data_IF_510045361647
#
_entry.id   IF_510045361647
#
_cell.length_a   1.000
_cell.length_b   1.000
_cell.length_c   1.000
_cell.angle_alpha   90.00
_cell.angle_beta   90.00
_cell.angle_gamma   90.00
#
_symmetry.space_group_name_H-M   'P 1'
#
loop_
_entity.id
_entity.type
_entity.pdbx_description
1 polymer ?
#
# COMPACT_ATOMS: atom_id res chain seq x y z
N UNK A 1 6.23 4.07 -28.02
CA UNK A 1 6.79 3.13 -28.24
C UNK A 1 7.25 2.54 -29.16
N UNK A 2 8.60 2.32 -29.13
CA UNK A 2 9.33 1.96 -30.30
C UNK A 2 8.98 0.71 -30.78
N UNK A 3 9.66 0.48 -32.45
CA UNK A 3 9.32 -0.43 -33.10
C UNK A 3 10.13 -2.20 -32.82
N UNK A 4 10.74 -1.67 -32.24
CA UNK A 4 11.84 -2.94 -31.52
C UNK A 4 10.72 -3.42 -30.65
N UNK A 5 10.46 -2.42 -29.25
CA UNK A 5 9.63 -3.13 -28.11
C UNK A 5 8.35 -3.54 -28.97
N UNK A 6 7.36 -2.86 -29.63
CA UNK A 6 6.24 -3.50 -29.83
C UNK A 6 6.18 -5.06 -31.03
N UNK A 7 7.54 -4.86 -31.72
CA UNK A 7 7.79 -6.73 -32.02
C UNK A 7 7.93 -7.28 -31.24
N UNK A 8 8.63 -6.74 -29.69
CA UNK A 8 8.99 -7.85 -28.74
C UNK A 8 7.70 -8.09 -27.87
N UNK A 9 6.75 -6.76 -27.61
CA UNK A 9 5.47 -6.77 -26.99
C UNK A 9 4.28 -7.86 -27.55
N UNK A 10 3.86 -7.91 -28.97
CA UNK A 10 3.14 -8.85 -29.61
C UNK A 10 3.08 -10.24 -29.39
N UNK A 11 3.98 -10.70 -29.75
CA UNK A 11 4.03 -12.18 -29.05
C UNK A 11 3.91 -12.58 -27.60
N UNK A 12 4.69 -12.08 -26.52
CA UNK A 12 4.34 -11.76 -25.55
C UNK A 12 2.80 -11.67 -24.61
N UNK A 13 1.97 -10.90 -25.44
CA UNK A 13 0.44 -10.58 -25.13
C UNK A 13 -0.22 -11.95 -25.73
N UNK A 14 0.42 -12.41 -27.24
CA UNK A 14 -0.25 -13.22 -27.87
C UNK A 14 -0.26 -14.79 -27.03
N UNK A 15 0.32 -14.74 -26.55
CA UNK A 15 1.13 -16.18 -25.13
C UNK A 15 -0.19 -16.11 -24.17
N UNK A 16 -0.03 -14.80 -23.80
CA UNK A 16 -0.89 -14.09 -22.17
C UNK A 16 -2.56 -14.47 -22.63
N UNK A 17 -2.85 -14.24 -24.11
CA UNK A 17 -4.18 -14.39 -23.93
C UNK A 17 -4.37 -16.17 -24.69
N UNK A 18 -3.31 -16.95 -25.18
CA UNK A 18 -3.47 -18.26 -25.32
C UNK A 18 -3.61 -18.78 -23.61
N UNK A 19 -3.08 -18.59 -23.26
CA UNK A 19 -3.44 -18.90 -21.55
C UNK A 19 -4.62 -18.61 -20.15
N UNK A 20 -4.81 -17.49 -21.02
CA UNK A 20 -6.03 -16.74 -20.30
C UNK A 20 -6.64 -16.32 -21.08
N UNK A 21 -7.84 -17.33 -22.08
CA UNK A 21 -8.75 -17.18 -23.30
C UNK A 21 -10.10 -16.38 -22.40
N UNK A 22 -10.22 -16.59 -20.86
CA UNK A 22 -11.32 -16.27 -20.47
C UNK A 22 -11.50 -14.71 -20.52
N UNK A 23 -10.18 -14.02 -20.36
CA UNK A 23 -9.79 -12.42 -19.91
C UNK A 23 -9.15 -12.09 -21.58
N UNK A 24 -9.80 -12.50 -22.73
CA UNK A 24 -9.30 -12.05 -24.12
C UNK A 24 -9.58 -10.77 -24.69
N UNK A 25 -10.58 -10.37 -23.71
CA UNK A 25 -10.82 -8.74 -23.99
C UNK A 25 -10.07 -8.01 -23.60
N UNK A 26 -9.76 -7.98 -21.92
CA UNK A 26 -9.16 -6.97 -21.24
C UNK A 26 -7.87 -7.34 -21.73
N UNK A 27 -7.06 -8.86 -22.48
CA UNK A 27 -5.91 -8.12 -22.69
C UNK A 27 -5.82 -7.27 -23.41
N UNK A 28 -6.58 -7.29 -25.03
CA UNK A 28 -6.73 -6.39 -25.97
C UNK A 28 -6.69 -5.34 -26.06
N UNK A 29 -7.13 -4.84 -24.85
CA UNK A 29 -7.73 -3.68 -24.32
C UNK A 29 -6.42 -3.18 -23.71
N UNK A 30 -5.77 -3.59 -22.76
CA UNK A 30 -4.78 -3.56 -21.84
C UNK A 30 -3.62 -3.08 -23.19
N UNK A 31 -3.44 -4.92 -24.29
CA UNK A 31 -2.24 -4.23 -24.94
C UNK A 31 -2.64 -2.90 -26.20
N UNK A 32 -3.66 -2.65 -26.09
CA UNK A 32 -4.19 -1.10 -27.38
C UNK A 32 -3.58 0.08 -25.97
N UNK A 33 -3.75 0.00 -25.09
CA UNK A 33 -3.22 0.67 -23.92
C UNK A 33 -2.03 1.67 -24.10
N UNK A 34 -1.21 0.30 -23.89
CA UNK A 34 0.50 -0.23 -24.03
C UNK A 34 1.11 0.45 -25.49
N UNK A 35 0.20 -0.05 -26.63
CA UNK A 35 0.85 0.57 -27.47
C UNK A 35 0.29 2.13 -27.62
N UNK A 36 -0.10 2.60 -27.10
CA UNK A 36 -0.67 3.77 -27.92
C UNK A 36 -0.46 4.83 -26.11
N UNK A 37 0.27 4.66 -25.27
CA UNK A 37 0.48 5.55 -24.70
C UNK A 37 1.92 6.16 -24.49
N UNK A 38 2.30 7.16 -23.38
CA UNK A 38 3.56 7.49 -23.45
C UNK A 38 4.50 6.73 -23.02
N UNK A 39 6.24 6.81 -23.05
CA UNK A 39 7.41 5.56 -22.20
C UNK A 39 7.12 5.79 -20.50
N UNK A 40 7.05 7.41 -20.04
CA UNK A 40 6.97 7.54 -18.78
C UNK A 40 5.61 6.54 -18.32
N UNK A 41 4.66 6.66 -18.81
CA UNK A 41 2.98 6.17 -19.01
C UNK A 41 3.37 4.42 -18.27
N UNK A 42 4.16 4.13 -19.18
CA UNK A 42 4.50 2.55 -18.96
C UNK A 42 5.54 2.20 -17.98
N UNK A 43 6.32 2.85 -17.33
CA UNK A 43 7.34 3.03 -16.56
C UNK A 43 6.32 3.15 -15.14
N UNK A 44 6.54 2.04 -14.07
CA UNK A 44 5.74 2.26 -12.80
C UNK A 44 4.01 2.27 -13.03
N UNK A 45 3.43 1.55 -13.68
CA UNK A 45 2.53 1.54 -14.17
C UNK A 45 1.29 1.40 -12.71
N UNK A 46 0.75 2.23 -12.91
CA UNK A 46 -0.07 2.23 -11.26
C UNK A 46 -1.34 1.80 -11.76
N UNK A 47 -1.92 0.54 -11.38
CA UNK A 47 -3.31 -0.08 -11.59
C UNK A 47 -4.42 0.59 -11.93
N UNK A 48 -4.94 1.26 -10.94
CA UNK A 48 -5.96 2.17 -10.89
C UNK A 48 -5.80 3.04 -11.82
N UNK A 49 -4.74 4.03 -12.50
CA UNK A 49 -4.66 4.96 -13.87
C UNK A 49 -5.45 3.97 -14.64
N UNK A 50 -4.59 2.68 -14.73
CA UNK A 50 -4.88 1.95 -16.11
C UNK A 50 -6.27 1.70 -16.06
N UNK A 51 -6.77 1.28 -14.98
CA UNK A 51 -7.80 0.60 -14.73
C UNK A 51 -9.21 1.74 -15.43
N UNK A 52 -9.01 2.85 -14.69
CA UNK A 52 -9.82 4.10 -15.39
C UNK A 52 -9.63 4.00 -16.62
N UNK A 53 -8.21 4.24 -17.19
CA UNK A 53 -7.88 4.99 -18.73
C UNK A 53 -9.03 3.72 -20.02
N UNK A 54 -8.79 2.00 -19.59
CA UNK A 54 -9.39 1.16 -19.89
C UNK A 54 -10.56 0.60 -19.99
N UNK A 55 -11.43 1.05 -18.68
CA UNK A 55 -12.63 0.40 -17.98
C UNK A 55 -12.27 -1.26 -17.67
N UNK A 56 -11.17 -2.08 -18.00
CA UNK A 56 -10.97 -2.97 -16.90
C UNK A 56 -11.45 -2.73 -15.63
N UNK A 57 -12.01 -3.99 -14.89
CA UNK A 57 -12.01 -3.99 -13.24
C UNK A 57 -10.62 -3.92 -12.89
N UNK A 58 -10.30 -3.39 -12.15
CA UNK A 58 -9.28 -3.14 -11.22
C UNK A 58 -8.82 -4.40 -10.91
N UNK A 59 -9.71 -5.56 -9.74
CA UNK A 59 -9.03 -6.42 -9.65
C UNK A 59 -8.58 -8.01 -10.71
N UNK A 60 -9.25 -7.55 -12.07
CA UNK A 60 -8.76 -8.21 -12.80
C UNK A 60 -7.70 -7.84 -13.61
N UNK A 61 -8.08 -6.60 -13.41
CA UNK A 61 -6.27 -6.15 -14.02
C UNK A 61 -5.41 -6.28 -13.26
N UNK A 62 -5.45 -6.55 -12.17
CA UNK A 62 -4.18 -6.53 -11.14
C UNK A 62 -3.67 -7.81 -11.29
N UNK A 63 -5.30 -9.03 -11.58
CA UNK A 63 -4.57 -10.39 -11.43
C UNK A 63 -3.95 -10.56 -12.78
N UNK A 64 -4.14 -10.10 -14.02
CA UNK A 64 -4.00 -10.14 -15.35
C UNK A 64 -2.30 -9.68 -15.47
N UNK A 65 -1.88 -8.62 -14.70
CA UNK A 65 -1.00 -7.87 -14.44
C UNK A 65 0.42 -8.97 -13.75
N UNK A 66 -0.37 -9.30 -12.71
CA UNK A 66 0.02 -10.02 -12.16
C UNK A 66 0.58 -11.99 -12.79
N UNK A 67 -0.47 -12.24 -13.34
CA UNK A 67 -0.32 -13.18 -14.26
C UNK A 67 1.15 -12.88 -15.32
N UNK A 68 0.71 -11.81 -15.93
CA UNK A 68 1.89 -11.14 -16.90
C UNK A 68 3.43 -11.39 -16.78
N UNK A 69 3.73 -11.60 -15.23
CA UNK A 69 5.11 -11.11 -14.58
C UNK A 69 5.68 -12.53 -14.26
N UNK A 70 4.57 -13.54 -14.70
CA UNK A 70 4.93 -14.80 -14.79
C UNK A 70 5.39 -15.14 -15.89
N UNK A 71 4.99 -14.01 -17.04
CA UNK A 71 5.68 -14.90 -18.40
C UNK A 71 6.22 -14.12 -19.04
N UNK A 72 6.97 -12.88 -18.11
CA UNK A 72 7.73 -12.09 -18.27
C UNK A 72 7.40 -11.16 -19.19
N UNK A 73 6.17 -10.54 -19.07
CA UNK A 73 5.33 -10.01 -19.85
C UNK A 73 5.84 -8.53 -18.79
N UNK A 74 5.87 -8.39 -17.27
CA UNK A 74 5.92 -7.26 -16.40
C UNK A 74 6.33 -7.45 -16.05
N UNK A 75 7.30 -6.62 -14.87
CA UNK A 75 8.17 -6.75 -14.22
C UNK A 75 7.08 -5.96 -12.45
N UNK A 76 6.97 -6.80 -11.34
CA UNK A 76 6.12 -5.82 -10.54
C UNK A 76 7.48 -4.90 -9.32
N UNK A 77 7.16 -3.39 -9.10
CA UNK A 77 7.92 -2.62 -8.58
C UNK A 77 7.00 -2.90 -6.99
N UNK A 78 8.13 -2.79 -5.73
CA UNK A 78 7.93 -2.64 -4.74
C UNK A 78 8.35 -0.86 -4.36
N UNK A 79 7.52 -0.05 -4.06
CA UNK A 79 7.79 1.50 -3.92
C UNK A 79 7.63 2.15 -2.68
N UNK A 80 8.80 2.70 -1.77
CA UNK A 80 8.66 3.18 -0.41
C UNK A 80 8.93 4.89 -0.84
N UNK A 81 7.39 5.08 -0.07
CA UNK A 81 7.12 6.78 -0.06
C UNK A 81 7.26 7.27 1.13
N UNK A 82 7.77 8.61 0.54
CA UNK A 82 8.34 9.33 2.45
C UNK A 82 6.86 9.92 3.10
N UNK A 83 6.35 9.45 4.00
CA UNK A 83 5.40 10.16 4.79
C UNK A 83 5.15 11.41 4.30
N UNK A 84 5.70 12.40 4.36
CA UNK A 84 6.10 13.99 4.52
C UNK A 84 5.87 14.18 3.22
N UNK A 85 6.53 13.79 2.01
CA UNK A 85 6.52 14.62 0.86
C UNK A 85 5.83 13.30 -0.31
N UNK A 86 5.71 12.24 0.24
CA UNK A 86 4.94 11.19 -1.12
C UNK A 86 6.38 10.72 -2.05
N UNK A 87 7.75 10.97 -1.97
CA UNK A 87 8.91 10.74 -3.13
C UNK A 87 9.14 9.25 -2.62
N UNK A 88 9.27 8.67 -4.09
CA UNK A 88 9.74 7.08 -3.62
C UNK A 88 11.40 7.53 -3.33
N UNK A 89 11.70 6.71 -1.95
CA UNK A 89 12.87 6.93 -1.30
C UNK A 89 13.42 5.29 -1.95
N UNK A 90 12.73 4.27 -1.75
CA UNK A 90 13.30 3.08 -2.48
C UNK A 90 12.89 2.75 -2.96
N UNK A 91 13.38 1.83 -4.37
CA UNK A 91 12.45 0.88 -5.10
C UNK A 91 13.34 -0.95 -5.30
N UNK A 92 11.86 -1.32 -4.75
CA UNK A 92 12.65 -2.98 -5.09
C UNK A 92 11.65 -3.97 -6.13
N UNK A 93 12.44 -4.94 -6.78
CA UNK A 93 11.75 -5.84 -7.21
C UNK A 93 11.47 -7.21 -6.77
N UNK A 94 11.92 -7.30 -5.53
CA UNK A 94 11.93 -8.69 -4.55
C UNK A 94 11.72 -7.85 -3.33
N UNK A 95 10.85 -8.90 -2.24
CA UNK A 95 10.50 -8.49 -0.99
C UNK A 95 11.88 -8.93 0.35
N UNK A 96 12.28 -9.64 -0.54
CA UNK A 96 13.67 -10.01 0.12
C UNK A 96 14.57 -9.61 0.46
N UNK A 97 14.67 -8.01 -0.07
CA UNK A 97 16.04 -6.76 -0.29
C UNK A 97 15.33 -6.03 0.09
N UNK A 98 13.71 -6.00 0.68
CA UNK A 98 12.84 -4.72 1.04
C UNK A 98 13.66 -4.48 2.43
N UNK A 99 13.70 -3.11 3.13
CA UNK A 99 13.84 -2.52 4.02
C UNK A 99 13.30 -1.83 5.30
N UNK A 100 13.04 -2.14 6.07
CA UNK A 100 11.67 -1.86 7.22
C UNK A 100 11.97 -0.49 7.64
N UNK A 101 13.36 0.17 7.29
CA UNK A 101 13.44 1.51 7.36
C UNK A 101 13.93 2.29 6.20
N UNK A 102 13.59 3.58 6.41
CA UNK A 102 14.08 4.33 5.06
C UNK A 102 14.33 5.39 5.40
N UNK A 103 15.18 6.60 4.74
CA UNK A 103 15.30 7.59 4.40
C UNK A 103 14.81 8.13 3.45
N UNK A 104 14.43 9.50 3.59
CA UNK A 104 14.14 10.49 2.57
C UNK A 104 14.66 11.68 2.31
N UNK A 105 15.76 11.52 1.44
CA UNK A 105 17.13 12.31 1.22
C UNK A 105 16.05 13.85 0.65
N UNK A 106 15.26 14.13 0.40
CA UNK A 106 14.47 15.20 0.51
C UNK A 106 13.65 15.92 1.93
N UNK A 107 13.13 15.48 2.60
CA UNK A 107 12.91 15.65 3.40
C UNK A 107 14.10 15.32 4.77
N UNK A 108 14.67 14.92 4.82
CA UNK A 108 16.19 14.63 5.60
C UNK A 108 15.50 14.05 6.75
N UNK A 109 14.74 13.00 7.02
CA UNK A 109 14.36 12.32 7.80
C UNK A 109 13.55 10.55 7.91
N UNK A 110 13.95 10.21 8.74
CA UNK A 110 13.80 8.46 8.91
C UNK A 110 12.64 8.32 9.02
N UNK A 111 12.02 7.29 8.52
CA UNK A 111 10.78 6.94 9.01
C UNK A 111 10.51 4.81 8.58
N UNK A 112 9.59 4.59 9.19
CA UNK A 112 9.07 2.94 9.29
C UNK A 112 8.52 2.85 7.97
N UNK A 113 8.80 2.02 7.11
CA UNK A 113 7.98 1.80 6.13
C UNK A 113 6.50 1.17 6.72
N UNK A 114 5.69 1.21 6.02
CA UNK A 114 3.82 0.93 6.13
C UNK A 114 3.25 0.25 5.20
N UNK A 115 3.20 -1.19 4.95
CA UNK A 115 2.80 -1.48 4.26
C UNK A 115 0.83 -1.17 3.25
N UNK A 116 0.05 -0.73 4.32
CA UNK A 116 -0.56 -0.46 3.95
C UNK A 116 -0.83 1.10 3.55
N UNK A 117 -0.34 2.06 3.60
CA UNK A 117 -0.06 3.51 3.26
C UNK A 117 1.16 4.18 2.28
N UNK A 118 2.65 3.49 2.58
CA UNK A 118 3.52 3.81 1.92
C UNK A 118 4.50 3.20 1.28
N UNK A 119 3.29 1.67 0.94
CA UNK A 119 4.39 0.92 0.27
C UNK A 119 3.23 0.98 -1.41
N UNK A 120 3.63 1.33 -2.06
CA UNK A 120 3.06 1.39 -3.68
C UNK A 120 3.48 0.09 -4.36
N UNK A 121 2.83 -0.80 -5.00
CA UNK A 121 3.19 -1.71 -6.24
C UNK A 121 2.88 -1.24 -7.32
N UNK A 122 3.94 -0.89 -8.25
CA UNK A 122 3.60 -0.91 -9.73
C UNK A 122 4.30 -1.76 -10.63
N UNK A 123 3.63 -1.53 -12.31
CA UNK A 123 4.54 -2.70 -12.91
C UNK A 123 5.23 -2.07 -13.89
N UNK A 124 6.01 -2.55 -14.63
CA UNK A 124 6.49 -2.10 -15.54
C UNK A 124 6.68 -2.82 -16.43
N UNK A 125 6.55 -2.78 -18.28
CA UNK A 125 6.75 -3.96 -18.95
C UNK A 125 8.30 -4.16 -18.88
N UNK A 126 8.59 -5.20 -18.71
CA UNK A 126 9.54 -6.66 -18.57
C UNK A 126 10.65 -5.48 -19.33
N UNK A 127 12.15 -5.78 -18.87
CA UNK A 127 13.17 -5.21 -20.04
C UNK A 127 13.52 -5.75 -20.81
N UNK A 128 13.25 -7.02 -20.92
CA UNK A 128 13.50 -8.02 -22.66
C UNK A 128 12.39 -7.06 -23.26
N UNK A 129 11.61 -6.69 -23.31
CA UNK A 129 10.22 -6.35 -23.80
C UNK A 129 10.72 -4.36 -24.47
N UNK A 130 10.76 -3.97 -23.25
CA UNK A 130 11.36 -1.85 -23.08
C UNK A 130 12.07 -2.11 -22.17
N UNK A 131 13.47 -1.43 -21.97
CA UNK A 131 14.16 -0.96 -21.22
C UNK A 131 13.98 0.35 -20.88
N UNK A 132 13.63 1.09 -19.68
CA UNK A 132 14.14 2.24 -19.48
C UNK A 132 15.13 2.78 -18.14
N UNK A 133 15.79 3.35 -18.64
CA UNK A 133 16.78 3.67 -17.36
C UNK A 133 16.31 5.03 -16.63
N UNK A 134 15.37 4.41 -16.28
CA UNK A 134 14.53 6.45 -15.26
C UNK A 134 15.37 5.95 -13.50
N UNK A 135 15.52 6.90 -13.72
CA UNK A 135 15.79 7.14 -11.73
C UNK A 135 14.15 7.55 -11.53
N UNK A 136 14.01 6.89 -10.23
CA UNK A 136 12.64 7.23 -9.80
C UNK A 136 12.18 8.61 -9.21
N UNK A 137 11.70 9.01 -10.72
CA UNK A 137 11.12 10.34 -10.74
C UNK A 137 9.63 10.58 -10.12
N UNK A 138 9.33 10.86 -8.77
CA UNK A 138 8.30 11.64 -8.77
C UNK A 138 8.10 13.08 -9.11
N UNK A 139 7.24 13.77 -9.35
CA UNK A 139 6.63 15.09 -9.30
C UNK A 139 6.72 15.07 -7.78
N UNK A 140 7.72 16.04 -7.17
CA UNK A 140 7.44 16.79 -6.28
C UNK A 140 5.76 17.03 -5.52
N UNK A 141 5.27 16.37 -4.25
CA UNK A 141 3.74 16.47 -4.09
C UNK A 141 3.12 17.93 -4.54
N UNK A 142 1.89 18.03 -4.70
CA UNK A 142 1.50 18.75 -4.24
C UNK A 142 1.98 19.69 -3.14
N UNK A 143 1.45 19.16 -2.10
CA UNK A 143 1.98 19.41 -0.40
C UNK A 143 3.30 19.66 -0.20
N UNK A 144 3.78 20.33 -1.26
CA UNK A 144 5.16 20.67 -1.13
C UNK A 144 5.85 22.68 -1.31
N UNK A 145 4.34 22.79 -2.19
CA UNK A 145 4.35 24.21 -2.52
C UNK A 145 5.60 24.87 -3.04
N UNK A 146 6.17 24.30 -4.12
CA UNK A 146 7.51 25.10 -4.61
C UNK A 146 7.05 25.98 -4.73
N UNK A 147 8.15 26.89 -4.49
CA UNK A 147 7.98 28.69 -4.99
C UNK A 147 8.73 28.94 -6.78
N UNK A 148 9.36 27.68 -6.99
CA UNK A 148 10.01 27.23 -8.53
C UNK A 148 10.24 26.15 -8.88
N UNK A 149 9.81 25.98 -9.99
CA UNK A 149 9.60 24.27 -10.46
C UNK A 149 10.12 24.50 -12.14
N UNK A 150 11.46 24.37 -12.51
CA UNK A 150 12.13 24.28 -13.37
C UNK A 150 12.77 22.61 -13.97
N UNK A 151 12.79 22.57 -15.28
CA UNK A 151 12.83 21.32 -15.89
C UNK A 151 14.19 21.86 -16.71
N UNK A 152 14.98 21.26 -17.26
CA UNK A 152 16.30 21.96 -18.05
C UNK A 152 17.10 20.10 -18.67
N UNK A 153 17.05 20.49 -19.86
CA UNK A 153 17.98 19.15 -20.49
C UNK A 153 19.33 19.89 -20.61
N UNK A 154 20.53 18.80 -20.81
CA UNK A 154 21.72 18.95 -20.89
C UNK A 154 22.16 20.09 -21.84
N UNK A 155 22.80 21.15 -21.08
CA UNK A 155 23.10 22.49 -22.03
C UNK A 155 21.86 23.81 -22.17
N UNK A 156 20.82 23.90 -21.27
CA UNK A 156 19.93 24.38 -20.99
C UNK A 156 20.26 25.78 -19.62
N UNK A 157 19.49 26.94 -20.01
CA UNK A 157 19.71 27.61 -18.73
C UNK A 157 18.36 27.61 -18.70
N UNK A 158 17.55 27.95 -17.68
CA UNK A 158 15.90 28.69 -17.40
C UNK A 158 16.11 29.65 -16.13
N UNK A 159 15.48 30.85 -16.29
CA UNK A 159 15.21 31.69 -15.66
C UNK A 159 13.93 31.72 -14.84
N UNK A 160 13.79 32.40 -13.46
CA UNK A 160 12.75 32.79 -13.01
C UNK A 160 12.84 33.41 -11.74
N UNK A 161 11.40 34.24 -11.89
CA UNK A 161 11.42 35.66 -10.32
C UNK A 161 10.48 35.05 -9.75
N UNK A 162 10.57 35.28 -8.62
CA UNK A 162 10.12 35.14 -7.51
C UNK A 162 10.34 36.15 -5.90
N UNK A 163 9.89 36.28 -5.28
CA UNK A 163 9.57 36.58 -4.13
C UNK A 163 10.07 35.29 -3.09
N UNK A 164 11.02 36.20 -1.93
CA UNK A 164 10.92 34.81 -0.67
C UNK A 164 11.10 35.39 0.39
N UNK A 165 10.41 35.00 1.43
CA UNK A 165 10.58 35.68 2.69
C UNK A 165 11.64 35.13 3.88
N UNK A 166 12.07 35.73 5.17
CA UNK A 166 13.25 35.14 5.90
C UNK A 166 12.65 33.36 5.94
N UNK A 167 13.56 32.77 6.16
CA UNK A 167 13.46 31.47 6.67
C UNK A 167 14.48 30.44 6.36
N UNK A 168 14.47 28.82 6.23
CA UNK A 168 15.01 28.11 5.52
C UNK A 168 14.32 27.53 4.62
N UNK A 169 15.23 27.28 3.66
CA UNK A 169 14.54 26.63 2.01
C UNK A 169 15.74 25.59 1.73
N UNK A 170 15.17 24.93 0.77
CA UNK A 170 15.78 23.61 0.05
C UNK A 170 15.86 23.80 -1.80
N UNK A 171 16.83 23.83 -2.05
CA UNK A 171 16.56 23.34 -3.68
C UNK A 171 16.90 22.10 -3.87
N UNK A 172 16.24 21.11 -4.39
CA UNK A 172 16.20 20.03 -4.99
C UNK A 172 16.25 19.34 -6.36
N UNK A 173 16.92 18.82 -6.87
CA UNK A 173 16.63 17.66 -7.96
C UNK A 173 15.78 16.47 -8.33
N UNK A 174 14.48 16.53 -8.13
CA UNK A 174 14.03 14.97 -7.95
C UNK A 174 14.87 13.79 -9.21
N UNK A 175 15.39 14.24 -10.02
CA UNK A 175 16.13 13.34 -11.19
C UNK A 175 17.49 12.90 -10.75
N UNK A 176 18.78 13.99 -10.29
CA UNK A 176 19.68 13.27 -9.40
C UNK A 176 19.37 13.11 -8.21
N UNK A 177 18.76 13.60 -7.28
CA UNK A 177 18.34 13.61 -6.08
C UNK A 177 19.60 14.16 -5.24
N UNK A 178 19.65 15.71 -5.85
CA UNK A 178 20.97 16.31 -5.82
C UNK A 178 19.98 17.17 -5.13
N UNK A 179 20.71 18.21 -3.48
CA UNK A 179 20.15 18.96 -2.56
C UNK A 179 21.22 19.96 -1.98
N UNK A 180 20.43 21.04 -1.97
CA UNK A 180 21.36 22.48 -1.64
C UNK A 180 20.20 23.31 -0.46
N UNK A 181 21.10 23.97 0.48
CA UNK A 181 20.17 24.64 1.41
C UNK A 181 20.33 25.47 1.02
N UNK A 182 19.05 26.85 1.59
CA UNK A 182 19.51 28.18 1.49
C UNK A 182 18.60 28.70 2.76
N UNK A 183 19.74 29.73 3.12
CA UNK A 183 19.17 30.34 4.37
C UNK A 183 19.06 31.92 4.59
N UNK A 184 17.39 32.16 4.17
CA UNK A 184 16.98 33.87 3.94
C UNK A 184 16.72 34.73 5.08
N UNK A 185 17.74 35.76 5.01
CA UNK A 185 17.81 36.68 6.08
C UNK A 185 16.52 37.51 6.57
N UNK A 186 16.23 37.76 7.64
CA UNK A 186 15.27 39.20 7.28
C UNK A 186 16.08 40.33 7.13
N UNK A 187 15.31 40.90 6.36
CA UNK A 187 16.21 42.26 5.96
C UNK A 187 16.25 43.24 6.86
N UNK A 188 17.33 43.84 7.46
CA UNK A 188 17.56 44.88 8.23
C UNK A 188 16.63 45.76 8.81
N UNK A 189 15.63 45.77 9.87
CA UNK A 189 14.71 46.72 10.18
C UNK A 189 15.67 47.99 10.46
N UNK A 190 15.92 49.02 9.71
CA UNK A 190 16.29 50.39 9.80
C UNK A 190 15.27 51.37 9.00
N UNK A 191 14.97 52.58 9.83
CA UNK A 191 15.09 53.61 9.19
C UNK A 191 15.47 54.77 8.68
N UNK A 192 15.80 54.30 7.20
CA UNK A 192 16.54 55.40 6.65
C UNK A 192 15.56 56.42 5.81
N UNK A 193 15.09 57.27 6.23
CA UNK A 193 14.29 58.64 5.69
C UNK A 193 15.50 59.25 4.31
N UNK A 194 14.58 58.45 3.22
CA UNK A 194 15.48 58.91 2.20
C UNK A 194 16.01 58.43 1.17
N UNK A 195 15.96 56.96 1.29
CA UNK A 195 16.09 55.61 0.24
C UNK A 195 15.07 55.66 -0.59
N UNK A 196 14.96 55.80 -1.85
CA UNK A 196 14.23 55.12 -2.65
C UNK A 196 13.96 53.34 -1.86
N UNK A 197 12.61 53.28 -2.56
CA UNK A 197 12.17 51.71 -2.31
C UNK A 197 12.65 50.95 -3.95
N UNK A 198 13.76 50.77 -3.59
CA UNK A 198 15.11 50.06 -4.41
C UNK A 198 14.65 48.81 -3.65
N UNK A 199 13.60 47.73 -4.41
CA UNK A 199 13.42 46.46 -4.02
C UNK A 199 15.23 45.99 -4.45
N UNK A 200 16.17 45.68 -3.70
CA UNK A 200 17.47 44.98 -3.98
C UNK A 200 16.81 43.81 -4.11
N UNK A 201 16.56 43.35 -5.46
CA UNK A 201 16.85 42.28 -6.47
C UNK A 201 18.09 41.44 -6.02
N UNK A 202 17.74 40.34 -5.51
CA UNK A 202 18.85 39.19 -5.33
C UNK A 202 18.99 38.49 -6.63
N UNK A 203 20.23 38.73 -7.24
CA UNK A 203 20.55 37.66 -8.37
C UNK A 203 20.97 36.41 -8.10
N UNK A 204 20.66 35.13 -7.64
CA UNK A 204 21.03 33.82 -7.80
C UNK A 204 21.20 32.80 -8.87
N UNK A 205 21.95 32.37 -9.02
CA UNK A 205 22.52 31.32 -10.01
C UNK A 205 22.98 29.71 -9.52
N UNK A 206 22.08 28.79 -9.76
CA UNK A 206 22.03 27.73 -9.12
C UNK A 206 22.81 26.77 -10.65
N UNK A 207 23.83 26.19 -10.18
CA UNK A 207 24.25 25.29 -11.20
C UNK A 207 24.09 23.94 -10.78
N UNK A 208 23.38 22.32 -11.50
CA UNK A 208 23.61 21.15 -11.81
C UNK A 208 24.83 21.12 -11.93
N UNK A 209 25.77 20.07 -10.92
CA UNK A 209 27.00 19.54 -11.69
C UNK A 209 27.07 17.88 -11.84
N UNK A 210 28.09 17.36 -12.62
CA UNK A 210 28.05 15.72 -12.66
C UNK A 210 27.87 15.11 -11.60
N UNK A 211 28.61 14.94 -10.77
CA UNK A 211 28.76 14.93 -9.36
C UNK A 211 27.72 14.92 -8.39
N UNK A 212 26.26 14.92 -8.86
CA UNK A 212 25.16 14.97 -8.07
C UNK A 212 25.32 16.01 -7.16
N UNK A 213 25.72 17.57 -7.05
CA UNK A 213 25.47 18.23 -6.30
C UNK A 213 25.14 19.84 -7.14
N UNK A 214 24.52 20.37 -6.50
CA UNK A 214 24.07 22.04 -6.99
C UNK A 214 25.66 22.75 -6.24
N UNK A 215 25.97 23.46 -7.36
CA UNK A 215 26.68 24.84 -7.20
C UNK A 215 26.13 26.30 -7.15
N UNK A 216 26.26 26.92 -5.98
CA UNK A 216 26.72 26.96 -5.06
C UNK A 216 25.63 25.59 -3.79
N UNK A 217 25.90 24.67 -3.15
CA UNK A 217 25.49 23.41 -2.27
C UNK A 217 24.76 24.28 -0.96
N UNK A 218 25.41 25.54 -0.83
CA UNK A 218 24.86 25.93 0.09
C UNK A 218 24.64 28.22 -0.71
N UNK A 219 23.32 28.46 -0.05
CA UNK A 219 22.75 29.76 -0.43
C UNK A 219 22.60 30.18 0.81
N UNK A 220 23.23 32.16 0.97
CA UNK A 220 22.48 32.76 2.02
C UNK A 220 22.26 33.97 1.22
N UNK A 221 21.14 34.58 1.26
CA UNK A 221 20.84 35.95 0.43
C UNK A 221 19.58 36.66 1.38
N UNK A 222 19.52 37.66 1.59
CA UNK A 222 18.29 38.48 2.54
C UNK A 222 16.79 38.45 1.22
N UNK A 223 16.04 38.08 2.09
CA UNK A 223 14.42 38.30 1.97
C UNK A 223 14.00 39.67 0.81
N UNK A 224 13.38 39.01 -0.32
CA UNK A 224 12.93 39.69 -1.11
C UNK A 224 12.77 39.06 -2.45
N UNK A 225 12.69 40.34 -3.24
CA UNK A 225 12.98 39.77 -5.12
C UNK A 225 13.86 39.05 -5.34
N UNK A 226 14.02 38.09 -6.10
CA UNK A 226 14.90 37.28 -6.35
C UNK A 226 14.82 36.59 -8.12
N UNK A 227 15.80 37.57 -8.65
CA UNK A 227 15.90 36.91 -9.94
C UNK A 227 17.09 35.74 -9.92
N UNK A 228 16.29 34.29 -10.74
CA UNK A 228 17.17 33.21 -10.75
C UNK A 228 17.79 32.58 -12.18
N UNK A 229 18.71 32.34 -12.22
CA UNK A 229 19.12 31.93 -13.08
C UNK A 229 19.75 29.80 -12.50
N UNK A 230 18.89 29.04 -13.60
CA UNK A 230 19.07 27.85 -13.01
C UNK A 230 20.01 27.03 -14.00
N UNK A 231 21.22 26.39 -14.23
CA UNK A 231 22.03 25.78 -15.43
C UNK A 231 21.62 24.56 -15.25
N UNK A 232 21.59 23.85 -16.50
CA UNK A 232 22.15 22.25 -16.21
C UNK A 232 23.23 21.94 -17.44
N UNK A 233 24.94 22.17 -17.21
CA UNK A 233 25.43 22.01 -18.14
C UNK A 233 25.86 20.09 -18.24
N UNK A 234 25.13 19.54 -17.65
CA UNK A 234 26.20 18.04 -17.14
C UNK A 234 25.75 17.29 -17.37
N UNK A 235 24.01 16.81 -16.72
CA UNK A 235 23.28 15.49 -16.43
C UNK A 235 22.63 15.52 -17.74
N UNK A 236 21.77 14.71 -18.71
CA UNK A 236 20.52 14.62 -19.30
C UNK A 236 19.59 15.52 -19.32
N UNK A 237 19.06 14.78 -18.17
CA UNK A 237 18.07 16.23 -17.63
C UNK A 237 18.30 16.38 -16.13
N UNK A 238 17.72 17.66 -15.86
CA UNK A 238 17.46 18.11 -14.60
C UNK A 238 16.46 19.05 -13.96
N UNK A 239 16.12 18.53 -12.63
CA UNK A 239 14.71 19.48 -12.28
C UNK A 239 15.58 20.45 -11.22
N UNK A 240 15.12 21.52 -10.92
CA UNK A 240 15.04 22.21 -9.86
C UNK A 240 14.37 22.55 -9.03
N UNK A 241 13.49 22.53 -8.20
CA UNK A 241 12.26 22.21 -6.94
C UNK A 241 12.88 23.49 -6.24
N UNK A 242 12.59 24.86 -5.59
CA UNK A 242 12.77 25.39 -4.29
C UNK A 242 11.54 25.53 -3.42
N UNK A 243 11.41 25.16 -2.62
CA UNK A 243 10.65 25.09 -1.41
C UNK A 243 11.27 25.24 -0.15
N UNK A 244 10.37 25.79 0.66
CA UNK A 244 10.40 26.18 2.56
C UNK A 244 10.83 24.48 2.91
N UNK A 245 12.31 24.92 4.02
CA UNK A 245 12.90 23.70 4.68
C UNK A 245 11.94 23.47 6.28
N UNK A 246 10.34 23.36 5.36
CA UNK A 246 9.57 23.06 7.12
C UNK A 246 8.85 21.78 6.66
N UNK A 247 9.54 20.54 7.36
CA UNK A 247 8.42 19.61 7.12
C UNK A 247 7.23 19.45 7.15
N UNK A 248 5.75 19.08 6.05
CA UNK A 248 5.01 19.08 6.49
C UNK A 248 4.53 18.14 7.55
N UNK A 249 3.48 17.84 8.21
CA UNK A 249 2.82 17.13 9.33
C UNK A 249 2.72 15.76 7.54
N UNK A 250 2.74 14.34 8.02
CA UNK A 250 2.65 13.49 6.96
C UNK A 250 1.22 13.56 6.53
N UNK A 251 1.69 13.35 5.14
CA UNK A 251 0.76 13.95 4.24
C UNK A 251 -0.12 13.02 4.36
N UNK A 252 -2.06 12.68 4.65
CA UNK A 252 -2.56 11.87 5.38
C UNK A 252 -2.89 10.92 3.80
N UNK A 253 -2.90 9.37 4.25
CA UNK A 253 -2.92 8.44 3.11
C UNK A 253 -4.86 8.45 2.16
N UNK A 254 -5.28 9.28 2.68
CA UNK A 254 -6.57 9.82 1.82
C UNK A 254 -6.84 10.48 1.25
N UNK A 255 -5.52 11.57 1.05
CA UNK A 255 -5.30 12.44 0.56
C UNK A 255 -4.47 12.38 -0.69
N UNK A 256 -3.98 10.97 -0.81
CA UNK A 256 -3.11 10.57 -2.08
C UNK A 256 -3.55 10.01 -3.43
N UNK A 257 -3.05 10.13 -4.21
CA UNK A 257 -3.77 9.30 -5.46
C UNK A 257 -4.05 8.00 -5.36
N UNK A 258 -5.50 7.17 -5.54
CA UNK A 258 -5.33 5.60 -5.60
C UNK A 258 -4.59 5.00 -6.62
N UNK A 259 -3.42 4.39 -5.45
CA UNK A 259 -2.29 3.50 -5.92
C UNK A 259 -3.05 2.26 -4.84
N UNK A 260 -2.45 1.07 -5.86
CA UNK A 260 -2.25 -0.36 -5.12
C UNK A 260 -1.55 -0.42 -3.96
N UNK A 261 -1.75 -0.75 -3.08
CA UNK A 261 -0.67 -0.85 -1.89
C UNK A 261 -0.01 -2.21 -1.57
N UNK A 262 1.18 -2.07 -0.71
CA UNK A 262 1.94 -3.34 -0.54
C UNK A 262 0.51 -4.64 -0.05
N UNK A 263 -0.02 -3.71 1.22
CA UNK A 263 -0.95 -5.03 2.04
C UNK A 263 -2.17 -5.76 0.59
N UNK A 264 -2.62 -4.55 -0.09
CA UNK A 264 -3.52 -5.49 -1.26
C UNK A 264 -3.10 -6.11 -2.02
N UNK A 265 -2.16 -6.14 -2.72
CA UNK A 265 -1.59 -7.16 -3.88
C UNK A 265 -1.68 -8.75 -3.13
N UNK A 266 -1.07 -8.32 -1.31
CA UNK A 266 -0.75 -9.78 -0.87
C UNK A 266 -2.29 -10.41 -0.78
N UNK A 267 -3.35 -9.85 -0.89
CA UNK A 267 -4.69 -10.28 -0.81
C UNK A 267 -5.09 -10.82 -2.08
N UNK A 268 -4.03 -10.70 -3.58
CA UNK A 268 -4.37 -11.63 -4.31
C UNK A 268 -3.91 -12.87 -4.17
N UNK A 269 -4.57 -13.82 -4.23
CA UNK A 269 -4.22 -15.29 -4.35
C UNK A 269 -2.97 -15.65 -5.61
N UNK A 270 -2.79 -15.05 -6.64
CA UNK A 270 -1.99 -14.95 -7.70
C UNK A 270 -0.69 -14.55 -7.34
N UNK A 271 -1.12 -13.45 -6.55
CA UNK A 271 0.56 -12.82 -5.53
C UNK A 271 1.41 -13.68 -5.11
N UNK A 272 0.28 -14.95 -4.26
CA UNK A 272 0.85 -15.65 -3.01
C UNK A 272 1.32 -17.31 -4.11
N UNK A 273 0.67 -17.46 -4.96
CA UNK A 273 1.32 -18.70 -6.00
C UNK A 273 2.71 -18.38 -6.28
N UNK A 274 2.79 -17.04 -7.00
CA UNK A 274 4.06 -16.31 -7.87
C UNK A 274 5.11 -16.20 -7.04
N UNK A 275 4.57 -15.27 -5.81
CA UNK A 275 5.66 -14.77 -5.08
C UNK A 275 5.66 -15.19 -3.56
N UNK A 276 4.80 -16.31 -3.26
CA UNK A 276 5.18 -16.78 -1.94
C UNK A 276 6.22 -17.40 -1.37
N UNK A 277 7.52 -17.40 -2.34
CA UNK A 277 8.96 -17.95 -1.86
C UNK A 277 9.88 -16.58 -1.77
N UNK A 278 9.12 -15.83 -2.76
CA UNK A 278 9.89 -14.41 -2.90
C UNK A 278 9.19 -13.15 -1.45
N UNK A 279 9.52 -13.80 -0.61
CA UNK A 279 9.03 -13.58 0.99
C UNK A 279 10.27 -12.67 1.39
N UNK A 280 9.71 -11.69 2.09
CA UNK A 280 10.58 -10.69 3.59
C UNK A 280 11.54 -11.67 4.07
N UNK A 281 13.27 -10.93 4.04
CA UNK A 281 13.92 -11.68 4.35
C UNK A 281 13.69 -11.92 6.24
N UNK A 282 13.94 -13.05 6.71
CA UNK A 282 13.89 -13.54 7.92
C UNK A 282 14.15 -12.23 9.06
N UNK A 283 15.04 -11.57 8.43
CA UNK A 283 15.62 -10.10 9.51
C UNK A 283 14.70 -8.96 9.64
N UNK A 284 13.88 -9.02 8.30
CA UNK A 284 13.23 -7.61 7.85
C UNK A 284 11.97 -8.04 8.90
N UNK A 285 11.86 -6.66 8.93
CA UNK A 285 10.06 -6.82 9.86
C UNK A 285 9.68 -5.39 8.91
N UNK A 286 7.90 -5.54 7.76
CA UNK A 286 7.59 -4.43 7.68
C UNK A 286 6.35 -4.21 8.61
N UNK A 287 6.34 -2.83 8.75
CA UNK A 287 4.85 -2.39 9.91
C UNK A 287 3.41 -2.69 8.72
N UNK A 288 2.41 -2.49 9.04
CA UNK A 288 0.64 -2.31 9.05
C UNK A 288 0.73 -1.27 9.98
N UNK A 289 -0.06 -0.33 9.52
CA UNK A 289 -0.34 0.48 10.14
C UNK A 289 -1.75 -0.09 11.00
N UNK A 290 -2.45 -0.52 10.16
CA UNK A 290 -3.59 -1.37 9.91
C UNK A 290 -4.29 -2.50 9.90
N UNK A 291 -4.29 -3.75 9.76
CA UNK A 291 -4.59 -4.96 9.10
C UNK A 291 -5.93 -5.73 9.72
N UNK A 292 -7.11 -6.12 9.37
CA UNK A 292 -7.93 -6.88 10.14
C UNK A 292 -8.00 -8.32 10.33
N UNK A 293 -7.63 -8.96 11.45
CA UNK A 293 -7.99 -10.08 11.63
C UNK A 293 -9.12 -10.61 12.23
N UNK A 294 -9.13 -11.88 11.60
CA UNK A 294 -10.55 -12.54 11.46
C UNK A 294 -9.93 -14.00 11.83
N UNK A 295 -10.45 -14.18 13.60
CA UNK A 295 -10.66 -16.16 13.63
C UNK A 295 -11.65 -16.48 14.22
N UNK A 296 -11.56 -17.81 13.47
CA UNK A 296 -12.81 -18.77 13.56
C UNK A 296 -12.54 -20.17 14.49
N UNK A 297 -13.28 -20.59 14.97
CA UNK A 297 -13.27 -21.81 15.09
C UNK A 297 -14.46 -22.51 15.65
N UNK A 298 -14.49 -24.19 15.49
CA UNK A 298 -15.30 -24.88 15.45
C UNK A 298 -16.18 -25.21 17.23
N UNK A 299 -17.62 -24.89 17.72
CA UNK A 299 -17.61 -24.96 18.65
C UNK A 299 -17.72 -26.35 19.15
N UNK A 300 -16.70 -26.69 20.17
CA UNK A 300 -16.80 -28.46 20.70
C UNK A 300 -16.66 -29.50 19.46
N UNK A 301 -15.55 -28.44 19.16
CA UNK A 301 -14.34 -29.72 18.26
C UNK A 301 -14.08 -30.58 18.82
N UNK A 302 -13.77 -30.68 19.91
CA UNK A 302 -13.17 -31.70 21.02
C UNK A 302 -14.18 -33.02 21.49
N UNK A 303 -15.57 -32.26 21.34
CA UNK A 303 -16.16 -33.93 21.73
C UNK A 303 -16.98 -34.04 20.91
N UNK A 304 -16.62 -33.44 19.58
CA UNK A 304 -17.18 -33.84 18.00
C UNK A 304 -16.11 -35.17 17.80
N UNK A 305 -15.17 -35.00 17.98
CA UNK A 305 -13.40 -36.16 17.72
C UNK A 305 -13.77 -37.13 19.03
N UNK A 306 -14.20 -37.01 19.48
CA UNK A 306 -14.62 -38.26 20.99
C UNK A 306 -15.63 -39.01 20.37
N UNK A 307 -16.11 -38.25 20.17
CA UNK A 307 -17.74 -38.57 19.77
C UNK A 307 -17.60 -39.67 18.17
N UNK A 308 -17.08 -39.25 17.04
CA UNK A 308 -17.59 -39.14 16.01
C UNK A 308 -16.26 -40.43 15.73
N UNK A 309 -15.02 -40.06 16.55
CA UNK A 309 -14.19 -41.02 15.53
C UNK A 309 -13.25 -39.61 14.48
N UNK A 310 -11.80 -39.80 14.81
CA UNK A 310 -11.03 -39.18 13.95
C UNK A 310 -11.59 -38.92 12.51
N UNK A 311 -11.66 -39.86 11.73
CA UNK A 311 -12.00 -40.44 10.34
C UNK A 311 -13.12 -39.34 10.21
N UNK A 312 -14.75 -39.35 10.90
CA UNK A 312 -15.65 -38.93 10.42
C UNK A 312 -15.59 -37.07 10.89
N UNK A 313 -14.72 -36.63 12.09
CA UNK A 313 -14.69 -35.26 12.55
C UNK A 313 -13.87 -34.52 11.36
N UNK A 314 -12.68 -35.49 10.94
CA UNK A 314 -11.70 -34.89 9.84
C UNK A 314 -12.42 -34.55 8.60
N UNK A 315 -13.39 -35.26 8.48
CA UNK A 315 -14.16 -34.69 7.00
C UNK A 315 -14.89 -33.74 7.22
N UNK A 316 -15.72 -33.67 8.39
CA UNK A 316 -16.52 -32.52 9.02
C UNK A 316 -15.39 -31.28 8.88
N UNK A 317 -14.26 -31.58 9.36
CA UNK A 317 -13.38 -29.91 9.55
C UNK A 317 -13.18 -30.14 8.01
N UNK A 318 -12.96 -30.80 7.33
CA UNK A 318 -12.02 -30.58 5.83
C UNK A 318 -13.48 -29.49 5.22
N UNK A 319 -15.01 -30.05 5.12
CA UNK A 319 -15.90 -29.53 4.54
C UNK A 319 -16.08 -27.58 5.07
N UNK A 320 -15.52 -28.09 6.61
CA UNK A 320 -15.60 -26.38 7.09
C UNK A 320 -14.62 -25.61 6.78
N UNK A 321 -13.36 -26.06 6.00
CA UNK A 321 -12.62 -25.37 5.79
C UNK A 321 -12.81 -24.67 4.31
N UNK A 322 -13.48 -25.94 3.93
CA UNK A 322 -14.00 -25.18 2.05
C UNK A 322 -14.50 -24.39 2.12
N UNK A 323 -15.72 -24.41 3.13
CA UNK A 323 -16.80 -23.34 3.12
C UNK A 323 -16.30 -22.36 3.76
N UNK A 324 -15.31 -21.85 4.67
CA UNK A 324 -15.24 -20.76 5.21
C UNK A 324 -14.15 -19.92 4.45
N UNK A 325 -12.82 -21.21 3.52
CA UNK A 325 -12.09 -20.65 2.49
C UNK A 325 -13.19 -19.24 1.25
N UNK A 326 -14.01 -20.45 0.80
CA UNK A 326 -14.53 -19.57 -0.24
C UNK A 326 -15.40 -18.12 -0.03
N UNK A 327 -15.81 -18.64 1.39
CA UNK A 327 -16.66 -17.26 1.95
C UNK A 327 -15.75 -15.94 2.29
N UNK A 328 -14.45 -16.28 2.56
CA UNK A 328 -13.11 -15.31 3.29
C UNK A 328 -12.61 -14.82 1.97
N UNK A 329 -12.21 -16.05 0.66
CA UNK A 329 -11.97 -15.57 -0.13
C UNK A 329 -12.96 -14.80 -1.25
N UNK A 330 -14.29 -14.89 -1.56
CA UNK A 330 -15.14 -13.97 -2.00
C UNK A 330 -15.51 -12.69 -1.36
N UNK A 331 -15.17 -12.25 -0.19
CA UNK A 331 -15.02 -11.57 0.26
C UNK A 331 -14.20 -10.36 0.26
N UNK A 332 -12.74 -11.18 -0.19
CA UNK A 332 -11.24 -10.27 -0.69
C UNK A 332 -10.97 -10.56 0.69
N UNK A 333 -10.76 -11.55 1.49
CA UNK A 333 -9.82 -11.91 2.43
C UNK A 333 -9.22 -12.86 2.00
N UNK A 334 -8.09 -13.08 3.02
CA UNK A 334 -7.17 -14.37 2.78
C UNK A 334 -6.90 -14.87 4.18
N UNK A 335 -6.79 -16.40 3.66
CA UNK A 335 -6.49 -17.58 4.75
C UNK A 335 -5.29 -17.38 4.61
N UNK A 336 -4.48 -16.71 6.14
CA UNK A 336 -2.95 -16.73 6.71
C UNK A 336 -3.10 -18.53 7.13
N UNK A 337 -3.41 -19.30 8.01
CA UNK A 337 -3.15 -20.68 8.46
C UNK A 337 -4.54 -20.70 8.97
N UNK A 338 -4.37 -22.32 9.21
CA UNK A 338 -5.20 -22.84 10.08
C UNK A 338 -4.36 -23.65 11.11
N UNK A 339 -5.08 -23.48 12.60
CA UNK A 339 -4.38 -24.32 13.69
C UNK A 339 -5.54 -25.26 13.98
N UNK A 340 -5.29 -26.26 14.00
CA UNK A 340 -5.90 -27.37 14.34
C UNK A 340 -7.49 -27.38 13.33
N UNK A 341 -8.76 -26.82 14.24
CA UNK A 341 -9.78 -26.46 13.43
C UNK A 341 -9.80 -25.10 13.32
N UNK A 342 -9.59 -24.18 13.95
CA UNK A 342 -9.53 -22.77 13.48
C UNK A 342 -9.13 -22.03 12.25
N UNK A 343 -8.96 -21.00 11.97
CA UNK A 343 -8.85 -20.45 10.64
C UNK A 343 -8.88 -18.97 11.16
N UNK A 344 -7.50 -18.95 11.00
CA UNK A 344 -6.76 -17.17 10.39
C UNK A 344 -7.14 -16.68 9.38
N UNK A 345 -8.17 -15.10 9.03
CA UNK A 345 -7.67 -15.03 7.98
C UNK A 345 -7.60 -13.45 8.44
N UNK A 346 -7.35 -12.68 7.45
CA UNK A 346 -6.91 -11.40 7.27
C UNK A 346 -7.53 -10.51 6.12
N UNK A 347 -7.93 -9.15 6.59
CA UNK A 347 -8.82 -8.63 5.64
C UNK A 347 -8.45 -6.94 5.49
N UNK A 348 -8.03 -6.53 3.95
CA UNK A 348 -7.42 -5.01 3.98
C UNK A 348 -8.50 -4.08 4.67
N UNK A 349 -9.88 -4.73 4.54
CA UNK A 349 -11.12 -3.63 4.63
C UNK A 349 -12.05 -4.53 5.95
N UNK A 350 -12.21 -3.92 6.97
CA UNK A 350 -13.04 -3.94 8.14
C UNK A 350 -14.74 -4.66 8.27
N UNK A 351 -15.42 -4.52 6.84
CA UNK A 351 -16.17 -4.98 6.90
C UNK A 351 -16.44 -6.04 5.93
N UNK A 352 -15.42 -6.34 5.54
CA UNK A 352 -15.40 -7.57 4.32
C UNK A 352 -15.40 -8.49 5.07
N UNK A 353 -14.35 -8.23 6.33
CA UNK A 353 -14.20 -9.91 7.56
C UNK A 353 -15.62 -10.30 8.31
N UNK A 354 -16.73 -9.09 8.24
CA UNK A 354 -18.10 -9.52 8.57
C UNK A 354 -18.95 -9.56 7.92
N UNK A 355 -18.70 -9.28 6.48
CA UNK A 355 -19.16 -9.81 5.11
C UNK A 355 -19.19 -11.14 5.54
N UNK A 356 -17.61 -11.78 5.41
CA UNK A 356 -17.32 -12.98 5.37
C UNK A 356 -17.85 -14.16 6.06
N UNK A 357 -18.11 -13.43 7.05
CA UNK A 357 -18.85 -14.34 8.07
C UNK A 357 -20.46 -14.49 8.01
N UNK A 358 -21.30 -13.30 7.83
CA UNK A 358 -22.42 -13.53 7.42
C UNK A 358 -22.69 -14.51 6.25
N UNK A 359 -22.01 -14.67 5.03
CA UNK A 359 -21.76 -15.68 3.62
C UNK A 359 -21.72 -17.00 4.41
N UNK A 360 -20.53 -17.19 5.40
CA UNK A 360 -19.97 -18.19 6.34
C UNK A 360 -20.98 -18.90 7.01
N UNK A 361 -21.54 -17.95 7.54
CA UNK A 361 -23.24 -18.70 8.63
C UNK A 361 -24.36 -19.03 7.92
N UNK A 362 -24.32 -18.90 6.61
CA UNK A 362 -25.53 -19.00 5.51
C UNK A 362 -25.20 -20.24 5.67
N UNK A 363 -23.99 -20.76 4.57
CA UNK A 363 -23.63 -21.83 3.80
C UNK A 363 -23.50 -22.51 4.98
N UNK A 364 -22.92 -22.58 5.98
CA UNK A 364 -23.22 -23.08 7.11
C UNK A 364 -24.73 -23.74 7.65
N UNK A 365 -25.26 -22.88 7.86
CA UNK A 365 -26.99 -23.39 7.95
C UNK A 365 -27.55 -24.29 7.22
N UNK A 366 -26.94 -24.31 5.66
CA UNK A 366 -27.37 -25.37 4.45
C UNK A 366 -26.63 -26.66 4.85
N UNK A 367 -25.36 -26.25 5.00
CA UNK A 367 -24.68 -27.90 5.57
C UNK A 367 -25.04 -28.56 6.63
N UNK A 368 -26.35 -27.68 7.62
CA UNK A 368 -26.51 -28.27 8.92
C UNK A 368 -27.54 -28.81 8.58
N UNK A 369 -28.53 -28.43 7.75
CA UNK A 369 -30.09 -28.78 7.80
C UNK A 369 -30.53 -30.59 7.76
N UNK A 370 -29.48 -31.21 7.02
CA UNK A 370 -29.75 -32.07 7.34
C UNK A 370 -28.69 -33.11 8.37
N UNK A 371 -28.01 -32.30 9.21
CA UNK A 371 -27.35 -32.92 10.37
C UNK A 371 -27.62 -32.44 11.60
N UNK A 372 -27.54 -33.80 12.57
CA UNK A 372 -28.42 -33.45 14.30
C UNK A 372 -26.56 -33.54 15.05
N UNK A 373 -26.43 -33.12 15.98
CA UNK A 373 -26.00 -33.04 17.08
C UNK A 373 -24.74 -32.82 16.98
N UNK A 374 -23.96 -33.81 17.08
CA UNK A 374 -21.95 -33.08 17.48
C UNK A 374 -21.50 -33.10 15.42
N UNK A 375 -22.32 -33.54 14.46
CA UNK A 375 -22.43 -33.29 13.20
C UNK A 375 -22.70 -31.90 12.65
N UNK A 376 -23.32 -30.88 13.39
CA UNK A 376 -23.54 -30.00 12.85
C UNK A 376 -22.38 -29.20 13.37
N UNK A 377 -22.22 -28.00 12.01
CA UNK A 377 -20.80 -26.83 12.49
C UNK A 377 -21.30 -25.84 12.66
N UNK A 378 -20.92 -25.80 14.17
CA UNK A 378 -21.42 -24.08 14.31
C UNK A 378 -20.00 -23.28 15.25
N UNK A 379 -19.49 -22.11 14.59
CA UNK A 379 -19.12 -21.10 14.78
C UNK A 379 -18.72 -20.22 16.01
N UNK A 380 -17.32 -20.40 16.62
CA UNK A 380 -17.46 -18.87 17.49
C UNK A 380 -16.34 -17.64 16.13
N UNK A 381 -16.82 -17.05 16.37
CA UNK A 381 -15.65 -15.85 15.84
C UNK A 381 -15.54 -14.32 16.36
N UNK A 382 -14.11 -14.35 15.93
CA UNK A 382 -13.55 -13.13 16.84
C UNK A 382 -12.86 -11.99 15.73
N UNK A 383 -13.09 -10.53 15.87
CA UNK A 383 -12.54 -10.23 15.00
C UNK A 383 -11.56 -8.71 15.59
N UNK A 384 -10.85 -8.41 15.24
CA UNK A 384 -10.37 -7.21 15.91
C UNK A 384 -9.25 -6.54 14.47
N UNK A 385 -9.00 -5.09 14.56
CA UNK A 385 -8.20 -4.47 13.72
C UNK A 385 -7.13 -3.77 14.66
N UNK A 386 -5.92 -3.49 13.80
CA UNK A 386 -5.09 -3.35 14.72
C UNK A 386 -3.78 -3.26 13.95
N UNK A 387 -2.74 -2.29 14.71
CA UNK A 387 -1.56 -2.60 13.78
C UNK A 387 -0.49 -3.79 13.97
N UNK A 388 -0.06 -4.58 12.30
CA UNK A 388 0.63 -5.93 12.66
C UNK A 388 2.17 -5.41 12.19
N UNK A 389 3.18 -6.69 12.72
CA UNK A 389 4.28 -6.86 11.48
C UNK A 389 3.76 -7.59 10.47
N UNK A 390 4.09 -7.54 9.24
CA UNK A 390 4.27 -8.76 8.62
C UNK A 390 6.10 -9.05 8.09
N UNK A 391 5.70 -10.46 8.49
CA UNK A 391 6.86 -11.70 8.60
C UNK A 391 6.84 -12.49 7.71
N UNK A 392 8.11 -13.57 7.31
CA UNK A 392 8.10 -14.38 6.85
C UNK A 392 8.34 -15.58 8.48
N UNK A 393 7.17 -16.61 8.23
CA UNK A 393 7.38 -17.35 8.51
C UNK A 393 6.91 -18.67 8.00
N UNK A 394 8.41 -19.88 7.89
CA UNK A 394 8.48 -21.45 7.03
C UNK A 394 7.45 -21.07 5.53
N UNK A 395 8.79 -19.86 4.70
CA UNK A 395 8.49 -19.63 3.53
C UNK A 395 6.84 -19.26 3.58
N UNK A 396 6.49 -17.87 4.14
CA UNK A 396 5.07 -18.00 3.80
C UNK A 396 4.56 -16.72 4.79
N UNK A 397 3.94 -15.46 4.26
CA UNK A 397 4.05 -14.45 4.88
C UNK A 397 2.91 -14.77 5.69
N UNK A 398 3.03 -13.84 7.40
CA UNK A 398 2.60 -14.18 8.31
C UNK A 398 2.22 -13.19 9.01
N UNK A 399 1.20 -12.90 10.10
CA UNK A 399 1.44 -11.38 11.01
C UNK A 399 1.67 -11.87 12.33
N UNK A 400 2.23 -11.03 12.63
CA UNK A 400 2.71 -10.72 14.33
C UNK A 400 3.02 -9.71 15.09
N UNK A 401 2.14 -9.80 16.16
CA UNK A 401 1.92 -8.27 17.05
C UNK A 401 0.58 -8.60 18.06
N UNK A 402 0.79 -7.66 18.97
CA UNK A 402 -0.74 -7.93 19.92
C UNK A 402 -1.86 -7.75 18.81
N UNK A 403 -2.12 -7.26 17.69
CA UNK A 403 -3.23 -7.68 17.28
C UNK A 403 -3.89 -8.86 16.90
N UNK A 404 -2.64 -10.12 16.50
CA UNK A 404 -3.46 -11.35 16.66
C UNK A 404 -3.61 -11.65 17.41
N UNK A 405 -2.86 -11.28 18.34
CA UNK A 405 -2.78 -11.94 19.79
C UNK A 405 -4.20 -11.89 20.59
N UNK A 406 -5.02 -10.58 20.32
CA UNK A 406 -6.26 -9.63 20.34
C UNK A 406 -7.34 -10.73 19.73
N UNK A 407 -7.02 -10.53 18.76
CA UNK A 407 -8.38 -11.20 17.79
C UNK A 407 -7.98 -12.54 18.22
N UNK A 408 -7.52 -13.19 18.39
CA UNK A 408 -7.61 -14.69 18.81
C UNK A 408 -8.25 -14.75 20.66
N UNK A 409 -7.91 -13.97 21.00
CA UNK A 409 -8.77 -13.53 22.35
C UNK A 409 -10.00 -13.20 22.76
N UNK A 410 -10.20 -12.30 21.64
CA UNK A 410 -11.89 -11.86 21.13
C UNK A 410 -12.72 -13.42 20.65
N UNK A 411 -12.10 -13.77 20.13
CA UNK A 411 -12.79 -15.26 19.38
C UNK A 411 -13.10 -16.18 20.54
N UNK A 412 -12.05 -16.67 21.67
CA UNK A 412 -12.13 -17.37 22.46
C UNK A 412 -13.48 -16.72 23.07
N UNK A 413 -13.44 -15.59 23.53
CA UNK A 413 -15.05 -14.84 24.05
C UNK A 413 -16.31 -15.26 23.68
N UNK A 414 -16.18 -15.61 22.38
CA UNK A 414 -17.53 -15.72 21.54
C UNK A 414 -17.83 -17.41 21.99
N UNK A 415 -19.66 -16.98 22.28
CA UNK A 415 -20.28 -18.29 22.32
C UNK A 415 -20.53 -18.75 21.00
N UNK A 416 -20.90 -20.00 20.74
CA UNK A 416 -21.37 -21.04 19.91
C UNK A 416 -22.74 -20.05 18.94
N UNK A 417 -22.33 -20.12 18.32
CA UNK A 417 -23.31 -18.68 17.11
C UNK A 417 -23.07 -17.54 17.54
N UNK A 418 -21.76 -17.17 17.58
CA UNK A 418 -21.76 -15.33 18.26
C UNK A 418 -20.43 -14.97 17.85
N UNK A 419 -20.55 -13.69 17.34
CA UNK A 419 -19.35 -12.86 16.73
C UNK A 419 -19.71 -11.70 17.83
N UNK A 420 -18.24 -12.07 18.32
CA UNK A 420 -17.28 -10.87 18.91
C UNK A 420 -16.38 -10.22 18.03
N UNK A 421 -16.22 -8.78 18.38
CA UNK A 421 -15.28 -7.81 18.03
C UNK A 421 -14.95 -6.70 18.90
N UNK A 422 -13.59 -6.43 18.63
CA UNK A 422 -13.14 -4.90 19.33
C UNK A 422 -14.31 -4.07 19.33
N UNK A 423 -13.86 -2.91 20.18
CA UNK A 423 -13.81 -1.33 20.15
C UNK A 423 -13.24 -1.05 18.88
N UNK A 424 -11.90 -1.55 18.55
CA UNK A 424 -11.63 -0.57 17.09
C UNK A 424 -12.38 -1.04 16.21
N UNK A 425 -12.67 -2.48 16.18
CA UNK A 425 -13.66 -2.87 15.03
C UNK A 425 -15.23 -2.11 15.16
N UNK A 426 -15.53 -1.71 15.98
CA UNK A 426 -16.98 -1.17 16.49
C UNK A 426 -16.68 0.81 16.01
N UNK A 427 -15.92 0.83 15.89
CA UNK A 427 -15.33 2.62 15.53
C UNK A 427 -15.27 2.63 13.96
N UNK A 428 -15.02 2.14 13.08
CA UNK A 428 -15.72 1.55 11.60
C UNK A 428 -17.01 1.75 11.45
N UNK A 429 -17.28 3.28 10.88
CA UNK A 429 -19.11 3.47 10.22
C UNK A 429 -19.14 2.47 9.31
N UNK A 430 -18.38 1.76 8.12
CA UNK A 430 -18.68 0.70 7.46
C UNK A 430 -19.15 -0.97 7.80
N UNK A 431 -18.75 -1.32 9.63
CA UNK A 431 -19.32 -1.74 10.16
C UNK A 431 -20.18 -1.63 10.41
N UNK A 432 -20.68 -0.62 10.84
CA UNK A 432 -21.84 -0.15 11.36
C UNK A 432 -23.22 -0.44 10.08
N UNK A 433 -22.76 -0.23 8.43
CA UNK A 433 -23.43 -0.43 7.98
C UNK A 433 -23.55 -1.68 7.33
N UNK A 434 -22.58 -2.46 7.31
CA UNK A 434 -22.90 -3.88 7.15
C UNK A 434 -23.95 -4.65 8.18
N UNK A 435 -23.72 -4.59 9.64
CA UNK A 435 -24.58 -4.90 10.20
C UNK A 435 -26.09 -4.68 10.44
N UNK A 436 -26.33 -3.31 9.87
CA UNK A 436 -27.53 -3.23 9.20
C UNK A 436 -28.34 -3.91 7.96
N UNK A 437 -26.97 -3.76 6.86
CA UNK A 437 -27.41 -4.44 5.92
C UNK A 437 -27.79 -5.74 5.90
N UNK A 438 -27.23 -6.90 7.02
CA UNK A 438 -27.07 -8.11 7.53
C UNK A 438 -28.36 -8.53 8.54
N UNK A 439 -29.20 -7.08 8.60
CA UNK A 439 -29.89 -7.53 9.60
C UNK A 439 -29.89 -7.81 11.30
N UNK A 440 -29.02 -7.49 11.95
CA UNK A 440 -28.42 -7.51 13.08
C UNK A 440 -28.96 -6.32 14.52
N UNK A 441 -30.35 -6.97 15.13
CA UNK A 441 -30.58 -6.34 15.98
C UNK A 441 -30.19 -5.88 17.78
N UNK A 442 -29.57 -7.02 17.93
CA UNK A 442 -28.86 -6.86 19.41
C UNK A 442 -27.59 -7.22 19.59
N UNK A 443 -26.75 -6.38 19.70
CA UNK A 443 -25.54 -5.97 19.72
C UNK A 443 -25.27 -5.84 21.72
N UNK A 444 -24.44 -6.79 22.33
CA UNK A 444 -24.28 -6.20 23.35
C UNK A 444 -22.53 -6.29 23.84
N UNK A 445 -22.79 -4.85 24.36
CA UNK A 445 -21.14 -4.36 24.62
C UNK A 445 -21.08 -4.85 26.30
N UNK A 446 -19.78 -5.56 26.14
CA UNK A 446 -19.17 -5.85 27.59
C UNK A 446 -17.82 -5.78 28.23
N UNK A 447 -17.54 -5.19 29.26
CA UNK A 447 -15.77 -5.34 29.46
C UNK A 447 -15.40 -6.32 29.77
N UNK A 448 -14.47 -6.62 29.03
CA UNK A 448 -13.53 -8.49 29.32
C UNK A 448 -12.26 -7.82 29.27
N UNK A 449 -11.28 -9.05 30.13
CA UNK A 449 -10.23 -9.27 31.00
C UNK A 449 -10.03 -10.12 29.76
N UNK A 450 -8.82 -9.68 28.85
CA UNK A 450 -8.27 -10.83 27.94
C UNK A 450 -6.95 -11.57 28.50
N UNK A 451 -6.86 -12.90 28.38
CA UNK A 451 -5.26 -13.34 28.96
C UNK A 451 -4.44 -12.75 28.08
N UNK A 452 -3.41 -12.56 29.05
CA UNK A 452 -2.55 -11.84 28.47
C UNK A 452 -2.59 -10.46 28.24
N UNK A 453 -3.29 -9.39 28.23
CA UNK A 453 -3.63 -8.27 27.97
C UNK A 453 -3.74 -7.49 29.46
N UNK A 454 -3.31 -6.19 29.46
CA UNK A 454 -3.84 -5.55 30.65
C UNK A 454 -4.64 -4.82 30.77
N UNK A 455 -5.25 -4.67 31.62
CA UNK A 455 -6.82 -4.07 31.87
C UNK A 455 -8.01 -4.48 31.18
N UNK A 456 -9.21 -4.40 31.78
CA UNK A 456 -10.30 -4.45 30.60
C UNK A 456 -10.74 -3.82 29.26
N UNK A 457 -10.88 -4.75 28.51
CA UNK A 457 -11.41 -3.84 27.23
C UNK A 457 -12.94 -4.26 26.61
N UNK A 458 -13.46 -2.99 25.96
CA UNK A 458 -14.56 -3.35 25.53
C UNK A 458 -14.90 -4.65 24.21
N UNK A 459 -15.80 -5.39 24.42
CA UNK A 459 -15.66 -6.50 23.65
C UNK A 459 -17.18 -6.04 23.37
N UNK A 460 -17.65 -6.18 21.51
CA UNK A 460 -18.89 -6.46 21.66
C UNK A 460 -19.28 -7.55 20.98
N UNK A 461 -20.87 -7.81 21.42
CA UNK A 461 -20.87 -9.58 20.82
C UNK A 461 -22.60 -9.32 20.27
N UNK A 462 -22.51 -10.23 18.83
CA UNK A 462 -23.27 -10.09 17.89
C UNK A 462 -24.32 -11.59 18.23
N UNK A 463 -24.90 -11.95 18.84
CA UNK A 463 -25.77 -13.44 18.59
C UNK A 463 -26.48 -13.52 17.65
N UNK A 464 -26.40 -14.41 16.57
CA UNK A 464 -27.18 -14.90 15.41
C UNK A 464 -28.35 -15.81 15.48
N UNK A 465 -29.00 -14.93 16.56
CA UNK A 465 -30.22 -15.24 16.76
C UNK A 465 -31.55 -14.26 17.02
#
# INVERSE_FOLDING_TARGET
MEAESREKLKPAIDRLIEEHPSQQEDIRNLHGWLLNSQAQERHRMNPYRISHATGIPLEGLVRLLLKGTQHSVFQLHWQQHCPHCNMITAEYDSLAVASGQSHCKMCDVEFTADFKERVEVTFSLHPSIESMDLPPFCLPPPALKPLVKLSMARGETEEADFRIEPGFYRYYCPITMTMGKMEVSAKPDGPGEGASDDQAESELHIRQLENQTFDPPEIRIPAGEVHLKAENSTVPLSGLIIHEDRLSDAIPFESLDLHLTGLEIMHYPEFREIFGNDALSEREKMTISGVTILFTDITGSTRMYEKLGDVQAYNIVRDHFQILIQAIEGSGGIIIKTIGDAVMASFTRTEAALDSVFLSLERFKHYNENKEGDRQVNLKVGIHEGPAILVNLNDRLDYFGSTVNKAARIQSLAASQQIAFSEEVWQNQEIKKSLKKHGARRLVRRQASLKGLSGSHPVYFFSLS
#
